data_IF_781315373891
#
_entry.id   IF_781315373891
#
_cell.length_a   1.000
_cell.length_b   1.000
_cell.length_c   1.000
_cell.angle_alpha   90.00
_cell.angle_beta   90.00
_cell.angle_gamma   90.00
#
_symmetry.space_group_name_H-M   'P 1'
#
loop_
_entity.id
_entity.type
_entity.pdbx_description
1 polymer ?
#
# COMPACT_ATOMS: atom_id res chain seq x y z
N UNK A 1 -15.89 -36.83 14.31
CA UNK A 1 -15.06 -36.83 13.27
C UNK A 1 -14.48 -35.44 13.28
N UNK A 2 -12.82 -35.52 13.11
CA UNK A 2 -12.18 -34.27 13.27
C UNK A 2 -11.89 -33.89 11.72
N UNK A 3 -12.88 -32.36 12.20
CA UNK A 3 -12.49 -31.28 11.03
C UNK A 3 -11.29 -31.10 10.61
N UNK A 4 -10.26 -31.54 9.96
CA UNK A 4 -8.94 -31.00 9.35
C UNK A 4 -8.91 -29.79 9.18
N UNK A 5 -7.96 -28.80 10.46
CA UNK A 5 -7.54 -27.53 10.26
C UNK A 5 -7.40 -26.96 9.08
N UNK A 6 -7.34 -26.11 8.61
CA UNK A 6 -6.48 -25.59 6.87
C UNK A 6 -5.34 -25.49 7.07
N UNK A 7 -4.58 -25.85 6.40
CA UNK A 7 -2.81 -25.65 6.63
C UNK A 7 -2.80 -24.29 6.64
N UNK A 8 -1.44 -23.77 8.00
CA UNK A 8 -1.03 -23.07 8.44
C UNK A 8 -0.99 -21.91 6.98
N UNK A 9 -1.53 -20.62 7.41
CA UNK A 9 -1.06 -19.61 6.45
C UNK A 9 0.50 -19.74 6.61
N UNK A 10 0.58 -19.96 5.29
CA UNK A 10 2.54 -19.88 4.86
C UNK A 10 2.76 -18.76 4.84
N UNK A 11 3.67 -18.34 5.90
CA UNK A 11 4.15 -17.29 6.64
C UNK A 11 4.88 -17.03 5.20
N UNK A 12 4.29 -14.85 5.05
CA UNK A 12 4.43 -14.29 4.13
C UNK A 12 5.92 -14.79 3.41
N UNK A 13 5.73 -14.38 1.94
CA UNK A 13 6.92 -14.72 1.25
C UNK A 13 8.06 -14.30 1.24
N UNK A 14 9.47 -15.85 1.58
CA UNK A 14 10.57 -15.40 1.77
C UNK A 14 11.66 -15.56 0.62
N UNK A 15 11.00 -15.46 -0.86
CA UNK A 15 11.71 -15.20 -1.79
C UNK A 15 12.65 -13.64 -1.95
N UNK A 16 13.89 -14.18 -1.97
CA UNK A 16 15.24 -12.55 -1.77
C UNK A 16 14.59 -11.57 -2.59
N UNK A 17 13.86 -11.58 -3.48
CA UNK A 17 12.78 -10.89 -4.23
C UNK A 17 11.80 -9.65 -3.38
N UNK A 18 11.03 -10.40 -2.49
CA UNK A 18 9.70 -10.26 -1.48
C UNK A 18 10.61 -10.08 -0.07
N UNK A 19 11.66 -9.59 0.29
CA UNK A 19 12.50 -9.64 1.44
C UNK A 19 11.51 -8.87 3.13
N UNK A 20 10.06 -8.35 2.34
CA UNK A 20 9.71 -7.67 3.75
C UNK A 20 9.20 -8.84 4.12
N UNK A 21 8.79 -9.09 5.59
CA UNK A 21 7.83 -10.04 6.05
C UNK A 21 6.54 -9.31 6.59
N UNK A 22 5.41 -9.76 6.13
CA UNK A 22 3.77 -9.35 6.41
C UNK A 22 3.54 -9.90 7.65
N UNK A 23 2.25 -8.94 8.22
CA UNK A 23 2.20 -10.05 8.62
C UNK A 23 -0.04 -9.60 8.56
N UNK A 24 -0.84 -10.51 9.60
CA UNK A 24 -2.35 -10.07 9.44
C UNK A 24 -2.41 -8.57 9.82
N UNK A 25 -3.00 -8.36 9.65
CA UNK A 25 -3.65 -6.78 9.61
C UNK A 25 -4.90 -6.79 10.40
N UNK A 26 -5.83 -5.58 9.98
CA UNK A 26 -7.10 -5.76 10.74
C UNK A 26 -7.95 -6.32 9.66
N UNK A 27 -9.42 -7.10 9.80
CA UNK A 27 -10.12 -7.35 9.30
C UNK A 27 -11.31 -6.06 8.70
N UNK A 28 -11.38 -5.77 7.39
CA UNK A 28 -12.58 -4.56 7.35
C UNK A 28 -13.54 -5.44 6.30
N UNK A 29 -14.47 -4.87 6.62
CA UNK A 29 -15.35 -5.15 5.55
C UNK A 29 -15.68 -4.47 4.45
N UNK A 30 -15.76 -5.65 3.49
CA UNK A 30 -15.63 -5.09 2.35
C UNK A 30 -16.91 -5.64 1.38
N UNK A 31 -17.83 -4.98 0.17
CA UNK A 31 -19.21 -5.35 -0.67
C UNK A 31 -18.73 -6.98 -0.78
N UNK A 32 -17.61 -7.08 -0.91
CA UNK A 32 -16.96 -8.64 -1.40
C UNK A 32 -16.92 -9.76 0.28
N UNK A 33 -17.77 -9.28 1.27
CA UNK A 33 -16.99 -9.71 2.60
C UNK A 33 -15.97 -9.61 3.30
N UNK A 34 -15.27 -9.98 4.37
CA UNK A 34 -14.49 -9.35 5.19
C UNK A 34 -13.12 -9.64 4.56
N UNK A 35 -12.05 -8.47 4.63
CA UNK A 35 -11.21 -8.28 3.86
C UNK A 35 -9.79 -8.27 5.04
N UNK A 36 -8.92 -9.35 5.03
CA UNK A 36 -7.81 -8.79 6.08
C UNK A 36 -6.75 -7.74 5.24
N UNK A 37 -6.69 -6.65 5.68
CA UNK A 37 -5.30 -5.61 5.04
C UNK A 37 -3.62 -6.66 5.93
N UNK A 38 -3.03 -6.14 4.84
CA UNK A 38 -1.58 -6.42 5.65
C UNK A 38 -1.38 -5.77 6.44
N UNK A 39 -0.02 -5.70 7.41
CA UNK A 39 0.62 -4.85 7.66
C UNK A 39 2.10 -5.68 7.33
N UNK A 40 3.30 -4.51 7.45
CA UNK A 40 4.59 -4.75 7.44
C UNK A 40 5.27 -5.60 8.80
N UNK A 41 5.74 -6.21 9.51
CA UNK A 41 6.16 -6.56 10.54
C UNK A 41 6.67 -5.76 11.22
N UNK A 42 6.88 -5.60 12.67
CA UNK A 42 7.99 -4.50 14.06
C UNK A 42 9.16 -4.75 13.21
N UNK A 43 9.97 -6.10 13.18
CA UNK A 43 11.27 -5.77 12.78
C UNK A 43 11.67 -5.95 11.79
N UNK A 44 10.58 -5.41 10.52
CA UNK A 44 11.40 -5.46 9.68
C UNK A 44 12.54 -4.15 8.85
N UNK A 45 13.81 -4.74 8.11
CA UNK A 45 14.33 -3.84 8.22
C UNK A 45 13.81 -2.73 7.04
N UNK A 46 12.94 -3.05 6.03
CA UNK A 46 11.89 -1.56 5.94
C UNK A 46 12.06 -0.30 6.96
N UNK A 47 11.85 -0.45 8.03
CA UNK A 47 10.99 0.47 9.29
C UNK A 47 12.46 0.86 10.06
N UNK A 48 13.61 0.61 9.53
CA UNK A 48 14.62 0.48 10.77
C UNK A 48 15.65 1.62 9.89
N UNK A 49 16.13 2.90 10.90
CA UNK A 49 16.72 3.99 10.12
C UNK A 49 18.31 3.24 10.03
N UNK A 50 18.54 4.15 9.20
CA UNK A 50 19.36 3.78 7.92
C UNK A 50 20.29 4.99 7.65
N UNK A 51 21.18 5.28 7.99
CA UNK A 51 21.52 7.19 7.92
C UNK A 51 22.57 7.49 6.14
N UNK A 52 22.89 5.87 5.81
CA UNK A 52 23.24 5.96 4.70
C UNK A 52 21.90 6.33 3.63
N UNK A 53 21.26 6.91 4.14
CA UNK A 53 20.22 6.78 2.65
C UNK A 53 19.38 8.50 3.69
N UNK A 54 19.64 8.91 4.32
CA UNK A 54 19.31 9.92 5.02
C UNK A 54 20.52 11.54 4.87
N UNK A 55 19.48 12.33 4.06
CA UNK A 55 19.88 13.65 3.70
C UNK A 55 20.54 14.15 4.56
N UNK A 56 21.70 15.39 4.80
CA UNK A 56 22.50 15.78 5.94
C UNK A 56 21.21 16.70 6.64
N UNK A 57 20.44 17.37 5.99
CA UNK A 57 19.54 18.71 6.43
C UNK A 57 18.46 18.00 6.88
N UNK A 58 18.37 16.82 7.05
CA UNK A 58 17.23 16.35 7.57
C UNK A 58 17.43 15.88 9.23
N UNK A 59 18.71 15.40 9.74
CA UNK A 59 19.03 15.13 10.91
C UNK A 59 19.23 17.25 11.50
N UNK A 60 19.40 18.12 10.77
CA UNK A 60 18.97 19.38 11.54
C UNK A 60 17.81 19.65 11.70
N UNK A 61 16.72 19.25 11.96
CA UNK A 61 15.33 19.21 11.47
C UNK A 61 14.94 18.14 12.68
N UNK A 62 15.12 16.86 12.83
CA UNK A 62 14.35 15.64 13.32
C UNK A 62 15.67 15.11 13.88
N UNK A 63 14.89 14.11 14.97
CA UNK A 63 15.78 13.50 15.68
C UNK A 63 15.77 12.01 14.91
N UNK A 64 17.24 11.32 15.07
CA UNK A 64 16.74 10.04 14.35
C UNK A 64 15.78 8.82 14.99
N UNK A 65 14.78 9.44 16.18
CA UNK A 65 14.04 8.76 16.58
C UNK A 65 12.52 8.80 15.84
N UNK A 66 12.74 10.40 15.63
CA UNK A 66 11.54 10.83 14.86
C UNK A 66 11.63 10.23 13.57
N UNK A 67 12.82 10.35 12.52
CA UNK A 67 12.94 9.74 11.28
C UNK A 67 12.52 8.38 11.34
N UNK A 68 12.95 7.71 12.11
CA UNK A 68 12.37 6.59 12.30
C UNK A 68 10.88 6.24 12.22
N UNK A 69 10.13 6.77 13.19
CA UNK A 69 8.57 7.16 13.19
C UNK A 69 8.14 7.11 12.03
N UNK A 70 8.44 8.52 11.66
CA UNK A 70 7.74 8.73 10.42
C UNK A 70 7.96 7.84 8.87
N UNK A 71 9.22 7.06 9.05
CA UNK A 71 9.38 5.87 8.03
C UNK A 71 8.43 4.63 8.34
N UNK A 72 8.22 4.65 9.53
CA UNK A 72 7.35 3.25 10.07
C UNK A 72 5.84 3.77 9.66
N UNK A 73 5.73 4.97 10.31
CA UNK A 73 3.90 5.54 9.56
C UNK A 73 3.82 5.41 7.97
N UNK A 74 4.78 6.04 7.14
CA UNK A 74 4.93 5.92 5.59
C UNK A 74 4.59 4.79 5.04
N UNK A 75 5.89 3.78 5.45
CA UNK A 75 5.71 2.81 4.85
C UNK A 75 4.09 1.45 5.26
N UNK A 76 3.92 1.71 6.88
CA UNK A 76 2.60 1.17 6.75
C UNK A 76 1.28 1.70 6.29
N UNK A 77 1.53 2.88 6.09
CA UNK A 77 0.41 3.90 5.75
C UNK A 77 0.49 3.58 3.76
N UNK A 78 2.09 3.30 3.05
CA UNK A 78 1.68 2.72 2.12
C UNK A 78 0.97 1.58 1.53
N UNK A 79 1.07 0.48 2.51
CA UNK A 79 1.50 -1.17 2.25
C UNK A 79 -0.02 -1.18 2.48
N UNK A 80 -1.22 -0.94 3.94
CA UNK A 80 -2.68 -1.02 3.97
C UNK A 80 -3.47 -0.01 3.77
N UNK A 81 -3.03 1.22 2.76
CA UNK A 81 -4.30 2.28 2.09
C UNK A 81 -3.59 2.68 0.08
N UNK A 82 -2.59 2.08 0.03
CA UNK A 82 -2.29 2.58 -1.35
C UNK A 82 -1.79 1.31 -1.77
N UNK A 83 -1.45 -0.14 -1.53
CA UNK A 83 -0.85 -1.03 -1.93
C UNK A 83 -2.14 -2.42 -1.62
N UNK A 84 -2.35 -1.92 -0.23
CA UNK A 84 -2.58 -3.62 -0.22
C UNK A 84 -4.81 -2.73 0.42
N UNK A 85 -4.69 -1.36 -0.39
CA UNK A 85 -6.66 -1.32 0.12
C UNK A 85 -7.15 -1.61 -0.19
N UNK A 86 -8.71 -1.39 0.60
CA UNK A 86 -9.81 -2.43 0.91
C UNK A 86 -10.96 -1.72 -0.57
N UNK A 87 -10.37 -0.32 -0.85
CA UNK A 87 -11.06 0.53 -2.10
C UNK A 87 -10.51 0.11 -3.30
N UNK A 88 -9.16 -0.65 -3.40
CA UNK A 88 -8.84 -1.39 -4.67
C UNK A 88 -9.75 -2.50 -5.29
N UNK A 89 -10.18 -2.97 -3.92
CA UNK A 89 -10.79 -4.53 -4.28
C UNK A 89 -12.46 -4.66 -4.65
N UNK A 90 -12.91 -2.73 -4.88
CA UNK A 90 -13.89 -2.57 -4.48
C UNK A 90 -14.95 -3.01 -3.10
N UNK A 91 -13.87 -3.06 -2.22
CA UNK A 91 -14.47 -3.31 -0.75
C UNK A 91 -15.18 -2.12 -0.18
N UNK A 92 -14.73 -1.12 -0.16
CA UNK A 92 -15.17 -0.10 0.65
C UNK A 92 -15.85 0.96 -0.62
N UNK A 93 -16.43 2.01 -0.85
CA UNK A 93 -16.72 3.20 -0.94
C UNK A 93 -15.55 4.33 -1.12
N UNK A 94 -15.59 4.88 -1.71
CA UNK A 94 -14.77 6.64 -1.73
C UNK A 94 -14.92 6.93 -0.51
N UNK A 95 -16.22 7.46 0.18
CA UNK A 95 -16.48 8.13 1.08
C UNK A 95 -16.18 7.46 2.50
N UNK A 96 -15.87 6.30 2.25
CA UNK A 96 -15.82 4.95 3.57
C UNK A 96 -14.22 5.32 4.30
N UNK A 97 -13.50 5.20 2.58
CA UNK A 97 -12.05 5.40 3.12
C UNK A 97 -11.85 7.01 3.08
N UNK A 98 -12.48 7.48 2.43
CA UNK A 98 -11.54 8.74 3.15
C UNK A 98 -12.28 9.50 4.28
N UNK A 99 -13.66 9.04 4.87
CA UNK A 99 -14.24 9.32 6.51
C UNK A 99 -12.79 8.67 7.33
N UNK A 100 -12.12 7.23 6.55
CA UNK A 100 -10.89 6.68 8.07
C UNK A 100 -9.57 7.65 7.86
N UNK A 101 -9.32 7.81 6.17
CA UNK A 101 -7.65 8.49 6.12
C UNK A 101 -7.53 10.00 6.61
N UNK A 102 -8.82 10.54 5.90
CA UNK A 102 -8.56 12.15 5.84
C UNK A 102 -8.38 12.71 7.24
N UNK A 103 -8.51 11.88 8.78
CA UNK A 103 -7.86 12.77 9.67
C UNK A 103 -6.19 12.33 9.74
N UNK A 104 -5.70 11.33 8.42
CA UNK A 104 -4.37 10.75 8.56
C UNK A 104 -3.68 11.86 7.37
N UNK A 105 -4.08 12.91 7.45
CA UNK A 105 -3.49 14.01 6.62
C UNK A 105 -3.59 15.62 6.66
N UNK A 106 -2.86 15.81 6.05
CA UNK A 106 -2.84 17.20 6.25
C UNK A 106 -3.64 18.19 5.14
N UNK A 107 -3.83 19.50 6.01
CA UNK A 107 -4.71 20.19 5.38
C UNK A 107 -3.95 20.45 3.56
N UNK A 108 -3.13 20.56 3.39
CA UNK A 108 -2.51 20.74 2.07
C UNK A 108 -2.71 20.17 1.23
N UNK A 109 -2.21 18.15 1.67
CA UNK A 109 -2.78 17.18 1.06
C UNK A 109 -3.98 16.70 0.81
N UNK A 110 -4.91 16.99 1.61
CA UNK A 110 -6.53 16.61 1.57
C UNK A 110 -6.81 16.45 0.37
N UNK A 111 -6.90 18.20 -0.60
CA UNK A 111 -7.49 18.24 -1.57
C UNK A 111 -6.52 17.73 -2.62
N UNK A 112 -5.87 17.65 -3.11
CA UNK A 112 -4.94 16.83 -3.81
C UNK A 112 -5.27 14.96 -3.58
N UNK A 113 -5.66 14.30 -2.77
CA UNK A 113 -5.74 13.18 -2.58
C UNK A 113 -7.18 12.63 -2.79
N UNK A 114 -8.35 13.73 -2.25
CA UNK A 114 -9.49 14.24 -2.87
C UNK A 114 -9.91 14.07 -4.21
N UNK A 115 -9.22 15.16 -4.91
CA UNK A 115 -8.95 14.48 -6.39
C UNK A 115 -8.90 13.72 -6.89
N UNK A 116 -8.22 13.10 -6.33
CA UNK A 116 -7.47 11.49 -6.86
C UNK A 116 -8.42 10.52 -6.25
N UNK A 117 -9.05 10.83 -5.57
CA UNK A 117 -9.81 10.09 -5.26
C UNK A 117 -11.34 9.42 -5.92
N UNK A 118 -11.68 10.40 -7.06
CA UNK A 118 -12.72 10.18 -7.99
C UNK A 118 -12.29 11.01 -9.19
N UNK A 119 -11.91 10.12 -10.13
CA UNK A 119 -13.12 10.08 -11.26
C UNK A 119 -13.12 8.71 -12.07
N UNK A 120 -14.17 7.58 -12.11
CA UNK A 120 -14.35 6.82 -13.61
C UNK A 120 -14.86 8.11 -14.41
N UNK A 121 -14.02 8.59 -15.30
CA UNK A 121 -14.95 9.26 -16.60
C UNK A 121 -16.02 8.60 -16.88
N UNK A 122 -16.96 9.28 -17.72
CA UNK A 122 -17.82 8.63 -18.55
C UNK A 122 -17.40 7.64 -19.13
N UNK A 123 -16.06 7.61 -20.16
CA UNK A 123 -15.47 6.87 -21.13
C UNK A 123 -14.82 5.50 -20.15
N UNK A 124 -15.11 5.39 -18.93
CA UNK A 124 -14.45 4.37 -18.23
C UNK A 124 -12.89 4.70 -18.12
N UNK A 125 -12.93 5.46 -17.42
CA UNK A 125 -11.25 5.84 -17.57
C UNK A 125 -11.00 6.21 -16.18
N UNK A 126 -10.39 5.71 -15.38
CA UNK A 126 -9.96 6.55 -14.04
C UNK A 126 -8.97 6.45 -13.83
N UNK A 127 -8.89 7.27 -12.98
CA UNK A 127 -7.52 8.01 -11.75
C UNK A 127 -7.73 7.93 -10.59
N UNK A 128 -7.91 6.51 -10.77
CA UNK A 128 -7.58 5.39 -8.98
C UNK A 128 -6.79 6.21 -8.13
N UNK A 129 -6.57 6.77 -7.05
CA UNK A 129 -5.57 6.85 -6.14
C UNK A 129 -5.05 5.43 -5.52
N UNK A 130 -5.66 4.07 -5.90
CA UNK A 130 -4.84 3.03 -5.95
C UNK A 130 -4.77 2.21 -7.36
N UNK A 131 -3.72 1.65 -7.64
CA UNK A 131 -3.32 1.15 -8.77
C UNK A 131 -4.14 -0.49 -9.20
N UNK A 132 -5.54 0.41 -9.50
CA UNK A 132 -6.14 -0.52 -10.44
C UNK A 132 -5.97 -0.33 -12.02
N UNK A 133 -4.88 -1.27 -12.70
CA UNK A 133 -4.81 -0.95 -13.98
C UNK A 133 -6.14 -0.97 -14.71
N UNK A 134 -6.01 -0.11 -15.60
CA UNK A 134 -6.41 0.51 -16.91
C UNK A 134 -7.02 -0.56 -17.63
N UNK A 135 -6.28 -1.73 -17.47
CA UNK A 135 -6.03 -3.14 -18.32
C UNK A 135 -7.39 -3.99 -17.74
N UNK A 136 -7.91 -3.79 -16.53
CA UNK A 136 -9.34 -4.78 -16.02
C UNK A 136 -10.42 -4.14 -16.34
N UNK A 137 -10.47 -3.27 -17.11
CA UNK A 137 -11.72 -2.82 -18.24
C UNK A 137 -12.08 -3.01 -19.30
N UNK A 138 -10.90 -4.35 -19.77
CA UNK A 138 -10.94 -4.70 -21.09
C UNK A 138 -11.77 -5.81 -21.05
N UNK A 139 -12.23 -6.47 -22.26
CA UNK A 139 -13.59 -7.57 -22.12
C UNK A 139 -12.74 -8.92 -21.84
N UNK A 140 -11.60 -9.18 -22.48
CA UNK A 140 -10.76 -10.27 -22.15
C UNK A 140 -10.67 -10.46 -20.57
N UNK A 141 -10.62 -9.14 -20.04
CA UNK A 141 -10.88 -9.73 -18.47
C UNK A 141 -12.02 -9.54 -17.77
N UNK A 142 -13.08 -9.71 -18.59
CA UNK A 142 -14.29 -10.04 -18.01
C UNK A 142 -14.34 -11.35 -16.64
N UNK A 143 -14.55 -10.95 -15.76
CA UNK A 143 -14.84 -12.02 -14.52
C UNK A 143 -13.23 -12.34 -13.64
N UNK A 144 -12.22 -11.33 -14.05
CA UNK A 144 -11.24 -10.76 -12.95
C UNK A 144 -11.32 -10.68 -11.77
N UNK A 145 -11.10 -11.10 -10.97
CA UNK A 145 -11.62 -11.20 -9.38
C UNK A 145 -10.20 -11.13 -8.16
N UNK A 146 -9.31 -10.21 -7.38
CA UNK A 146 -8.86 -10.74 -6.58
C UNK A 146 -8.67 -11.73 -5.75
N UNK A 147 -8.12 -12.99 -5.22
CA UNK A 147 -8.18 -13.76 -4.27
C UNK A 147 -8.08 -12.91 -3.61
N UNK A 148 -8.72 -12.63 -2.21
CA UNK A 148 -8.82 -12.12 -1.03
C UNK A 148 -9.91 -12.24 -0.17
N UNK A 149 -9.82 -13.07 1.37
CA UNK A 149 -11.10 -13.36 2.15
C UNK A 149 -10.41 -12.68 3.47
N UNK A 150 -11.53 -13.23 4.53
CA UNK A 150 -10.92 -12.90 5.80
C UNK A 150 -9.58 -13.56 6.31
N UNK A 151 -9.11 -14.51 5.73
CA UNK A 151 -8.32 -15.40 6.15
C UNK A 151 -6.38 -15.25 4.98
N UNK A 152 -6.80 -13.89 3.59
CA UNK A 152 -6.14 -14.02 2.60
C UNK A 152 -6.33 -12.58 2.19
N UNK A 153 -4.92 -11.93 2.65
CA UNK A 153 -4.98 -10.73 1.80
C UNK A 153 -5.25 -10.63 0.68
N UNK A 154 -4.71 -9.37 -0.14
CA UNK A 154 -4.89 -8.64 -1.47
C UNK A 154 -3.19 -8.85 -2.12
N UNK A 155 -2.40 -8.41 -1.25
CA UNK A 155 -1.34 -8.40 -1.24
C UNK A 155 -0.53 -9.69 -0.51
N UNK A 156 0.42 -10.50 -1.21
CA UNK A 156 0.76 -11.83 -0.44
C UNK A 156 2.00 -11.47 0.05
N UNK A 157 2.83 -11.16 -0.71
CA UNK A 157 4.35 -10.62 -0.99
C UNK A 157 4.85 -9.33 -1.45
N UNK A 158 5.57 -8.41 -0.49
CA UNK A 158 6.16 -7.25 -0.76
C UNK A 158 7.47 -7.27 -0.42
N UNK A 159 8.16 -6.49 -1.63
CA UNK A 159 9.45 -5.99 -1.23
C UNK A 159 9.36 -4.05 -1.33
N UNK A 160 9.78 -3.96 -0.01
CA UNK A 160 9.71 -2.11 0.28
C UNK A 160 11.23 -1.68 0.55
N UNK A 161 11.73 -1.05 -0.20
CA UNK A 161 13.11 -0.63 0.09
C UNK A 161 13.32 1.09 0.49
N UNK A 162 13.41 1.53 1.62
CA UNK A 162 13.87 2.60 1.12
C UNK A 162 15.16 3.21 0.71
N UNK A 163 15.38 4.34 -0.17
CA UNK A 163 16.45 4.19 -1.09
C UNK A 163 16.86 6.00 -0.71
N UNK A 164 15.81 6.85 -0.18
CA UNK A 164 16.54 7.95 0.23
C UNK A 164 15.45 8.50 1.24
N UNK A 165 15.89 9.52 2.45
CA UNK A 165 14.90 9.99 3.38
C UNK A 165 15.46 11.83 3.44
N UNK A 166 14.71 12.56 3.11
CA UNK A 166 14.90 14.24 2.36
C UNK A 166 14.08 15.08 3.61
N UNK A 167 14.11 16.31 3.35
CA UNK A 167 12.98 17.22 3.89
C UNK A 167 11.97 17.70 2.37
N UNK A 168 10.65 17.70 2.81
CA UNK A 168 9.89 17.94 1.38
C UNK A 168 9.66 19.97 1.47
N UNK A 169 9.33 20.74 0.94
CA UNK A 169 9.16 21.63 1.08
C UNK A 169 9.04 22.94 2.11
N UNK A 170 8.17 21.91 2.85
CA UNK A 170 7.34 22.35 4.53
C UNK A 170 7.89 21.82 5.76
N UNK A 171 9.50 21.49 5.10
CA UNK A 171 10.28 20.47 5.87
C UNK A 171 9.71 19.19 6.63
N UNK A 172 8.79 18.52 6.35
CA UNK A 172 8.57 17.32 7.04
C UNK A 172 9.14 15.88 5.99
N UNK A 173 9.48 15.25 6.63
CA UNK A 173 10.02 13.90 6.50
C UNK A 173 9.28 12.87 5.43
N UNK A 174 10.47 13.26 4.13
CA UNK A 174 10.32 12.53 3.03
C UNK A 174 10.73 11.76 2.80
N UNK A 175 10.73 10.56 1.92
CA UNK A 175 11.06 9.23 1.78
C UNK A 175 10.90 8.70 0.26
N UNK A 176 11.71 8.15 -0.72
CA UNK A 176 11.49 7.60 -1.73
C UNK A 176 11.31 5.92 -1.58
N UNK A 177 11.01 5.33 -2.26
CA UNK A 177 10.68 3.64 -1.63
C UNK A 177 10.69 3.17 -3.19
N UNK A 178 11.70 2.07 -3.37
CA UNK A 178 11.64 1.00 -4.16
C UNK A 178 10.44 -0.06 -3.70
N UNK A 179 9.49 0.15 -4.74
CA UNK A 179 8.17 -1.05 -4.01
C UNK A 179 8.04 -1.97 -5.56
N UNK A 180 7.71 -3.36 -4.71
CA UNK A 180 7.43 -4.37 -5.49
C UNK A 180 6.54 -5.42 -4.84
N UNK A 181 5.23 -5.43 -5.26
CA UNK A 181 4.15 -6.32 -4.73
C UNK A 181 3.54 -7.08 -5.75
N UNK A 182 2.89 -8.43 -4.77
CA UNK A 182 2.37 -9.53 -5.69
C UNK A 182 1.10 -9.38 -5.11
N UNK A 183 0.59 -9.66 -6.19
CA UNK A 183 -1.51 -9.61 -5.74
C UNK A 183 -1.90 -11.14 -6.59
N UNK A 184 -2.30 -11.63 -6.24
CA UNK A 184 -2.80 -12.85 -6.62
C UNK A 184 -4.44 -12.44 -7.52
N UNK A 185 -4.50 -13.66 -8.43
CA UNK A 185 -5.81 -13.22 -8.65
C UNK A 185 -6.44 -14.67 -9.29
N UNK A 186 -7.79 -14.45 -9.59
CA UNK A 186 -8.46 -15.78 -10.57
C UNK A 186 -9.33 -14.96 -11.44
N UNK A 187 -9.71 -15.96 -12.62
CA UNK A 187 -10.27 -15.60 -13.64
C UNK A 187 -10.82 -16.75 -14.48
N UNK A 188 -12.35 -16.86 -14.08
CA UNK A 188 -12.55 -18.46 -14.29
C UNK A 188 -12.50 -19.15 -13.45
N UNK A 189 -11.59 -20.24 -14.25
CA UNK A 189 -11.31 -21.63 -13.99
C UNK A 189 -9.66 -21.33 -13.57
N UNK A 190 -8.88 -20.32 -13.62
CA UNK A 190 -7.78 -20.13 -14.06
C UNK A 190 -6.92 -18.97 -12.68
N UNK A 191 -5.78 -19.46 -12.12
CA UNK A 191 -5.82 -19.21 -11.16
C UNK A 191 -3.88 -17.97 -11.62
N UNK A 192 -3.87 -16.99 -11.28
CA UNK A 192 -2.31 -16.21 -11.52
C UNK A 192 -1.89 -15.31 -10.64
N UNK A 193 -0.94 -14.42 -10.59
CA UNK A 193 -0.83 -13.10 -10.44
C UNK A 193 -0.11 -12.17 -10.94
N UNK A 194 -0.86 -10.98 -10.14
CA UNK A 194 -0.34 -9.50 -10.92
C UNK A 194 1.45 -9.01 -10.10
N UNK A 195 2.37 -8.28 -11.03
CA UNK A 195 3.24 -7.83 -10.45
C UNK A 195 3.39 -6.54 -10.23
N UNK A 196 3.06 -5.69 -9.11
CA UNK A 196 4.00 -4.42 -9.40
C UNK A 196 4.88 -4.07 -8.99
N UNK A 197 5.27 -3.27 -9.80
CA UNK A 197 6.98 -2.75 -9.60
C UNK A 197 6.94 -0.91 -9.34
N UNK A 198 7.88 -0.32 -8.86
CA UNK A 198 8.07 1.38 -9.15
C UNK A 198 8.66 2.15 -7.86
N UNK A 199 8.74 3.10 -8.04
CA UNK A 199 9.44 4.27 -7.32
C UNK A 199 8.29 5.11 -6.86
N UNK A 200 8.18 4.91 -5.33
CA UNK A 200 7.47 5.49 -4.40
C UNK A 200 7.72 6.96 -3.89
N UNK A 201 7.18 8.39 -3.96
CA UNK A 201 7.88 8.63 -2.89
C UNK A 201 6.60 9.33 -2.05
N UNK A 202 6.49 9.60 -0.70
CA UNK A 202 6.05 9.43 0.17
C UNK A 202 6.77 10.97 1.32
N UNK A 203 5.81 11.93 1.85
CA UNK A 203 6.14 12.47 2.89
C UNK A 203 4.99 12.62 4.05
N UNK A 204 5.52 12.70 5.16
CA UNK A 204 4.76 12.97 5.93
C UNK A 204 5.09 13.78 7.04
N UNK A 205 4.63 15.00 7.88
CA UNK A 205 4.50 16.06 8.77
C UNK A 205 3.88 15.69 10.06
N UNK A 206 4.19 16.39 11.24
CA UNK A 206 3.52 15.96 12.62
C UNK A 206 2.46 16.75 12.88
N UNK A 207 1.51 16.56 13.42
CA UNK A 207 0.76 17.49 13.45
C UNK A 207 0.56 18.09 14.75
N UNK A 208 -0.63 18.60 14.93
CA UNK A 208 -0.41 19.75 16.20
C UNK A 208 -0.56 19.01 17.52
N UNK A 209 -1.23 17.56 17.48
CA UNK A 209 -1.34 16.30 18.34
C UNK A 209 -0.62 15.72 18.79
N UNK A 210 0.70 15.56 18.06
CA UNK A 210 2.13 14.96 18.19
C UNK A 210 1.88 13.56 16.82
N UNK A 211 0.32 13.41 15.84
CA UNK A 211 0.13 12.45 14.90
C UNK A 211 1.07 13.09 14.35
N UNK A 212 1.24 11.33 12.99
CA UNK A 212 2.37 11.66 11.81
C UNK A 212 1.05 11.50 10.62
N UNK A 213 0.96 12.91 9.85
CA UNK A 213 -0.11 12.76 9.23
C UNK A 213 0.84 12.81 7.85
N UNK A 214 0.07 12.32 6.78
CA UNK A 214 0.71 12.25 5.52
C UNK A 214 0.27 13.51 4.62
N UNK A 215 1.61 14.30 3.93
CA UNK A 215 1.88 15.37 3.36
C UNK A 215 2.13 15.20 2.07
N UNK A 216 1.96 14.25 1.77
CA UNK A 216 2.38 13.75 -0.04
C UNK A 216 2.26 12.49 -0.79
N UNK A 217 1.84 12.34 -1.99
CA UNK A 217 2.29 10.65 -2.18
C UNK A 217 2.83 11.53 -3.61
N UNK A 218 3.62 10.92 -3.98
CA UNK A 218 4.01 10.37 -5.75
C UNK A 218 4.09 9.14 -6.17
N UNK A 219 3.94 8.55 -7.27
CA UNK A 219 3.90 6.99 -7.33
C UNK A 219 4.51 6.90 -8.76
N UNK A 220 5.29 6.28 -9.38
CA UNK A 220 5.54 5.71 -10.90
C UNK A 220 5.60 4.46 -11.00
N UNK A 221 4.61 3.85 -11.34
CA UNK A 221 4.46 2.39 -11.55
C UNK A 221 4.41 1.81 -12.53
N UNK A 222 4.61 0.16 -12.89
CA UNK A 222 4.86 -0.38 -14.07
C UNK A 222 3.86 -1.88 -13.22
N UNK A 223 3.02 -2.38 -14.47
CA UNK A 223 2.20 -3.57 -13.89
C UNK A 223 2.53 -4.65 -14.79
N UNK A 224 2.75 -5.75 -14.40
CA UNK A 224 3.37 -7.15 -15.42
C UNK A 224 2.39 -8.49 -14.82
N UNK A 225 1.37 -9.15 -15.25
CA UNK A 225 0.85 -10.30 -15.97
C UNK A 225 1.43 -11.26 -15.86
N UNK A 226 1.35 -12.04 -15.05
CA UNK A 226 2.04 -13.58 -15.38
C UNK A 226 1.29 -14.74 -15.20
N UNK A 227 1.03 -15.59 -15.62
CA UNK A 227 0.51 -16.78 -15.73
C UNK A 227 -1.06 -17.29 -16.26
N UNK A 228 -0.75 -16.48 -17.59
CA UNK A 228 -1.89 -17.29 -18.40
C UNK A 228 -1.62 -19.19 -19.05
N UNK A 229 -1.78 -19.64 -18.42
CA UNK A 229 -1.92 -21.12 -18.39
C UNK A 229 -3.79 -21.64 -18.09
#
# INVERSE_FOLDING_TARGET
MATASPPNASLYGTDAAYSTLLEPGKIVQSTKGPYLQTKIAAGDISKKFNLSIVDKDVLGYWSPDAITEAQVFLADFFIRELADSPLNGGGETTDQWWARNEPLMTEIEKPGVFDNLKVINEDGTSKSLPEQGLWQSKPEYAGFTYNYSKETPRVDAVKLVPTRVFLDNNKCVAGTYEAKYRMPYVMGEKSGFTMVSGTIGLSTCKGDDGSWLLNGHQSTTTSTSSGMK
#
